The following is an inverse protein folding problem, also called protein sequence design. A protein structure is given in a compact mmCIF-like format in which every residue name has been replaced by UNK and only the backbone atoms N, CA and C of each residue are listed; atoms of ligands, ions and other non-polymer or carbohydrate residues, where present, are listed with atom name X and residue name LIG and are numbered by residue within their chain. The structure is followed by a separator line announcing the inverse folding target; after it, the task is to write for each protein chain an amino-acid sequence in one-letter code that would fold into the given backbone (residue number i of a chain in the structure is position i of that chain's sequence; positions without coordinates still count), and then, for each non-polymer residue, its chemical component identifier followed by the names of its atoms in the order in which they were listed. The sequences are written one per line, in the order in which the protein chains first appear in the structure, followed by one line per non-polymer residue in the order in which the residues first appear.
data_IF_955035892710
#
_entry.id   IF_955035892710
#
_cell.length_a   1.000
_cell.length_b   1.000
_cell.length_c   1.000
_cell.angle_alpha   90.00
_cell.angle_beta   90.00
_cell.angle_gamma   90.00
#
_symmetry.space_group_name_H-M   'P 1'
#
loop_
_entity.id
_entity.type
_entity.pdbx_description
1 polymer ?
#
# COMPACT_ATOMS: atom_id res chain seq x y z
N UNK A 1 16.21 -4.16 10.85
CA UNK A 1 15.41 -5.00 10.48
C UNK A 1 15.16 -5.94 11.55
N UNK A 2 14.14 -5.88 12.39
CA UNK A 2 13.58 -6.87 13.67
C UNK A 2 14.24 -8.49 13.20
N UNK A 3 14.56 -9.05 14.40
CA UNK A 3 14.88 -10.37 14.37
C UNK A 3 14.16 -11.37 14.62
N UNK A 4 12.59 -10.69 14.34
CA UNK A 4 11.29 -12.21 14.17
C UNK A 4 12.07 -13.17 12.83
N UNK A 5 10.79 -13.88 13.68
CA UNK A 5 10.86 -15.03 13.06
C UNK A 5 9.37 -14.76 11.74
N UNK A 6 9.56 -15.43 10.54
CA UNK A 6 8.28 -15.61 9.71
C UNK A 6 7.29 -15.72 10.36
N UNK A 7 6.80 -16.21 11.65
CA UNK A 7 5.25 -15.95 12.21
C UNK A 7 5.39 -15.46 13.03
N UNK A 8 6.35 -14.50 13.53
CA UNK A 8 6.54 -13.99 14.78
C UNK A 8 5.67 -12.17 13.78
N UNK A 9 6.63 -12.39 12.16
CA UNK A 9 6.42 -10.93 11.43
C UNK A 9 5.04 -10.97 10.92
N UNK A 10 4.13 -12.13 10.73
CA UNK A 10 2.35 -12.58 10.48
C UNK A 10 1.83 -11.72 11.62
N UNK A 11 2.13 -11.87 12.76
CA UNK A 11 1.58 -11.70 13.84
C UNK A 11 1.70 -9.88 14.58
N UNK A 12 3.02 -9.81 14.31
CA UNK A 12 3.28 -8.32 15.02
C UNK A 12 3.88 -7.06 14.52
N UNK A 13 4.14 -7.11 13.00
CA UNK A 13 4.61 -6.26 11.99
C UNK A 13 3.48 -5.24 12.00
N UNK A 14 3.45 -3.88 12.03
CA UNK A 14 2.13 -2.81 11.71
C UNK A 14 1.74 -2.59 12.93
N UNK A 15 1.99 -3.43 14.12
CA UNK A 15 0.80 -3.49 15.57
C UNK A 15 2.05 -3.55 16.80
N UNK A 16 3.23 -3.43 16.46
CA UNK A 16 3.69 -3.50 17.94
C UNK A 16 3.53 -2.52 19.15
N UNK A 17 3.30 -1.40 18.51
CA UNK A 17 2.61 -0.71 19.53
C UNK A 17 0.67 -0.75 19.47
N UNK A 18 0.25 -0.50 20.93
CA UNK A 18 -1.11 0.08 20.60
C UNK A 18 -1.55 0.71 20.16
N UNK A 19 -3.12 0.72 19.75
CA UNK A 19 -3.60 2.40 19.16
C UNK A 19 -3.69 3.05 20.14
N UNK A 20 -3.18 4.70 19.75
CA UNK A 20 -2.78 5.51 20.53
C UNK A 20 -3.96 6.05 21.17
N UNK A 21 -4.79 6.02 20.36
CA UNK A 21 -6.74 6.41 20.91
C UNK A 21 -7.33 5.37 21.59
N UNK A 22 -7.37 4.39 21.81
CA UNK A 22 -7.80 3.57 22.16
C UNK A 22 -7.35 2.42 23.14
N UNK A 23 -6.01 2.68 22.89
CA UNK A 23 -5.12 1.75 23.82
C UNK A 23 -5.33 -0.04 23.00
N UNK A 24 -6.38 -0.26 22.21
CA UNK A 24 -6.49 -1.50 21.37
C UNK A 24 -5.19 -2.45 20.93
N UNK A 25 -5.37 -3.49 21.74
CA UNK A 25 -4.21 -4.73 20.65
C UNK A 25 -4.40 -5.16 19.77
N UNK A 26 -5.54 -4.70 18.89
CA UNK A 26 -6.23 -5.24 17.20
C UNK A 26 -5.83 -3.72 17.08
N UNK A 27 -5.89 -4.12 15.79
CA UNK A 27 -5.56 -3.12 14.58
C UNK A 27 -7.36 -2.99 14.70
N UNK A 28 -6.79 -1.30 14.67
CA UNK A 28 -8.50 -0.47 14.45
C UNK A 28 -9.01 -0.63 13.10
N UNK A 29 -10.25 -0.75 12.72
CA UNK A 29 -10.76 -0.12 11.54
C UNK A 29 -11.16 1.02 10.90
N UNK A 30 -10.28 1.96 10.57
CA UNK A 30 -10.76 3.25 10.27
C UNK A 30 -11.60 3.24 9.02
N UNK A 31 -12.93 3.44 8.49
CA UNK A 31 -13.43 3.45 8.29
C UNK A 31 -13.70 4.99 7.91
N UNK A 32 -12.88 5.67 7.17
CA UNK A 32 -13.30 7.36 6.64
C UNK A 32 -12.18 7.43 5.94
N UNK A 33 -12.61 8.83 5.07
CA UNK A 33 -12.17 9.18 3.64
C UNK A 33 -11.04 9.96 3.94
N UNK A 34 -11.41 11.03 4.92
CA UNK A 34 -11.24 12.21 5.33
C UNK A 34 -10.11 12.32 6.29
N UNK A 35 -9.25 13.52 6.69
CA UNK A 35 -8.66 13.33 8.47
C UNK A 35 -8.93 15.10 8.62
N UNK A 36 -8.51 15.55 9.61
CA UNK A 36 -9.01 16.46 10.43
C UNK A 36 -7.23 17.25 10.83
N UNK A 37 -6.83 18.29 9.76
CA UNK A 37 -5.97 18.95 10.30
C UNK A 37 -5.98 20.14 11.37
N UNK A 38 -5.13 20.34 12.36
CA UNK A 38 -5.24 20.99 13.76
C UNK A 38 -5.37 22.62 13.30
N UNK A 39 -4.55 22.45 12.43
CA UNK A 39 -4.61 24.35 11.86
C UNK A 39 -3.76 24.19 10.49
N UNK A 40 -3.62 25.42 9.82
CA UNK A 40 -3.62 25.42 8.21
C UNK A 40 -1.68 25.39 7.90
N UNK A 41 -1.16 25.28 9.39
CA UNK A 41 0.63 25.30 9.05
C UNK A 41 0.43 23.62 9.21
N UNK A 42 -0.18 22.45 10.07
CA UNK A 42 -0.11 21.22 9.83
C UNK A 42 -0.90 20.62 8.61
N UNK A 43 -1.26 21.58 8.04
CA UNK A 43 -2.26 21.22 6.81
C UNK A 43 -1.14 21.27 5.86
N UNK A 44 0.10 22.33 5.95
CA UNK A 44 1.08 22.66 4.49
C UNK A 44 1.78 21.19 5.26
N UNK A 45 2.29 21.59 6.32
CA UNK A 45 3.17 20.32 6.64
C UNK A 45 2.85 18.85 6.24
N UNK A 46 1.30 18.45 6.10
CA UNK A 46 1.16 16.98 5.58
C UNK A 46 1.24 16.95 4.12
N UNK A 47 1.33 18.12 3.55
CA UNK A 47 1.43 18.21 2.23
C UNK A 47 2.29 18.10 1.70
N UNK A 48 3.66 18.79 2.27
CA UNK A 48 4.67 18.85 1.98
C UNK A 48 5.43 17.52 2.56
N UNK A 49 5.28 17.14 3.24
CA UNK A 49 5.12 15.53 3.60
C UNK A 49 6.75 15.98 4.97
N UNK A 50 6.61 16.92 5.30
CA UNK A 50 6.90 17.51 6.17
C UNK A 50 7.13 16.71 7.70
N UNK A 51 5.41 16.73 7.66
CA UNK A 51 5.06 15.50 8.52
C UNK A 51 4.92 14.68 8.65
N UNK A 52 4.48 13.54 8.96
CA UNK A 52 4.13 11.83 8.73
C UNK A 52 2.37 12.15 8.90
N UNK A 53 1.50 11.27 8.05
CA UNK A 53 0.30 11.18 8.57
C UNK A 53 -0.38 10.91 7.35
N UNK A 54 -1.68 10.81 8.03
CA UNK A 54 -2.89 11.22 7.18
C UNK A 54 -3.67 11.77 6.37
N UNK A 55 -4.12 12.43 5.39
CA UNK A 55 -4.43 13.26 4.83
C UNK A 55 -6.06 13.23 3.88
N UNK A 56 -5.75 11.64 3.64
CA UNK A 56 -6.79 10.79 2.70
C UNK A 56 -7.31 9.63 2.92
N UNK A 57 -7.70 9.17 2.75
CA UNK A 57 -8.08 7.56 2.67
C UNK A 57 -7.37 6.73 1.42
N UNK A 58 -7.98 7.56 0.66
CA UNK A 58 -7.09 6.80 -0.97
C UNK A 58 -5.30 6.99 -0.76
N UNK A 59 -5.14 8.27 -0.02
CA UNK A 59 -3.57 8.13 -0.06
C UNK A 59 -3.24 7.48 1.21
N UNK A 60 -3.55 7.32 2.34
CA UNK A 60 -3.44 6.75 3.35
C UNK A 60 -4.12 6.42 4.35
N UNK A 61 -4.13 5.33 5.19
CA UNK A 61 -5.10 4.67 5.94
C UNK A 61 -4.33 4.28 6.98
N UNK A 62 -4.63 4.19 8.26
CA UNK A 62 -3.66 3.59 9.44
C UNK A 62 -4.22 2.29 9.15
N UNK A 63 -5.35 1.55 9.02
CA UNK A 63 -5.70 0.49 8.83
C UNK A 63 -5.03 -0.22 7.92
N UNK A 64 -5.00 0.23 6.40
CA UNK A 64 -4.49 -0.28 5.28
C UNK A 64 -2.73 -0.08 5.84
N UNK A 65 -1.91 0.89 6.09
CA UNK A 65 -1.00 0.66 6.38
C UNK A 65 -0.30 -0.37 7.16
N UNK A 66 -1.34 -1.07 8.30
CA UNK A 66 -0.43 -2.27 8.85
C UNK A 66 -0.20 -3.47 8.20
N UNK A 67 -1.19 -3.24 7.02
CA UNK A 67 -1.03 -4.55 6.14
C UNK A 67 0.15 -4.26 4.80
N UNK A 68 -0.05 -2.96 4.60
CA UNK A 68 1.27 -2.64 3.92
C UNK A 68 2.50 -3.11 4.25
N UNK A 69 2.72 -2.58 5.72
CA UNK A 69 3.92 -2.55 6.37
C UNK A 69 4.35 -4.78 6.48
N UNK A 70 3.27 -5.12 7.20
CA UNK A 70 3.23 -6.94 7.25
C UNK A 70 3.83 -7.37 6.07
N UNK A 71 2.92 -7.08 5.09
CA UNK A 71 3.01 -8.08 3.95
C UNK A 71 4.69 -7.58 3.64
N UNK A 72 4.99 -6.50 3.30
CA UNK A 72 6.29 -5.61 2.95
C UNK A 72 7.46 -6.53 3.61
N UNK A 73 7.21 -6.70 5.23
CA UNK A 73 8.39 -7.18 5.92
C UNK A 73 8.18 -8.91 5.49
N UNK A 74 7.15 -9.16 5.20
CA UNK A 74 7.16 -10.81 4.87
C UNK A 74 7.40 -11.04 3.80
N UNK A 75 7.49 -10.30 2.75
CA UNK A 75 8.20 -10.13 1.33
C UNK A 75 9.83 -9.84 1.27
N UNK A 76 10.22 -9.57 2.55
CA UNK A 76 11.53 -8.96 2.36
C UNK A 76 11.33 -7.44 1.41
N UNK A 77 10.96 -6.86 1.55
CA UNK A 77 10.51 -5.42 0.32
C UNK A 77 10.80 -4.39 1.07
N UNK A 78 10.99 -3.16 1.03
CA UNK A 78 11.61 -1.80 1.29
C UNK A 78 9.56 -1.16 1.77
N UNK A 79 8.43 -1.70 0.67
CA UNK A 79 7.38 -0.73 0.82
C UNK A 79 6.68 -1.49 0.45
N UNK A 80 5.41 -1.69 0.60
CA UNK A 80 3.83 -1.79 0.17
C UNK A 80 3.25 -1.04 -0.03
N UNK A 81 2.07 -1.36 -1.00
CA UNK A 81 0.70 -0.65 -1.55
C UNK A 81 0.04 -1.01 -1.66
N UNK A 82 -1.11 -1.15 -0.79
CA UNK A 82 -2.31 -1.63 -0.85
C UNK A 82 -3.53 -1.13 -2.35
N UNK A 83 -4.12 -2.05 -2.50
CA UNK A 83 -5.08 -1.41 -3.72
C UNK A 83 -6.31 -2.24 -3.85
N UNK A 84 -7.26 -2.04 -4.62
CA UNK A 84 -8.38 -2.56 -4.58
C UNK A 84 -8.91 -4.31 -4.84
N UNK A 85 -8.03 -4.40 -5.83
CA UNK A 85 -7.92 -5.53 -6.67
C UNK A 85 -6.18 -6.17 -6.89
N UNK A 86 -6.31 -7.52 -7.27
CA UNK A 86 -4.87 -7.77 -8.25
C UNK A 86 -4.64 -7.41 -9.64
N UNK A 87 -5.47 -7.04 -10.47
CA UNK A 87 -5.85 -6.63 -11.81
C UNK A 87 -5.47 -5.02 -11.48
N UNK A 88 -5.62 -4.32 -10.09
CA UNK A 88 -4.77 -3.24 -10.04
C UNK A 88 -3.84 -3.31 -9.87
N UNK A 89 -3.33 -3.83 -8.98
CA UNK A 89 -2.03 -4.16 -8.29
C UNK A 89 -1.19 -3.78 -9.74
N UNK A 90 -1.41 -5.14 -11.18
CA UNK A 90 -0.70 -5.31 -11.85
C UNK A 90 -0.76 -4.18 -12.60
N UNK A 91 -1.90 -3.73 -12.94
CA UNK A 91 -2.12 -2.46 -13.92
C UNK A 91 -1.20 -1.27 -13.54
N UNK A 92 -1.01 -0.89 -12.17
CA UNK A 92 -0.47 0.18 -11.91
C UNK A 92 1.20 -0.26 -11.76
N UNK A 93 1.44 -1.62 -11.26
CA UNK A 93 2.76 -1.90 -11.39
C UNK A 93 3.66 -1.72 -12.79
N UNK A 94 2.99 -2.16 -14.09
CA UNK A 94 3.33 -1.81 -15.82
C UNK A 94 3.48 -0.45 -15.58
N UNK A 95 2.03 0.62 -15.68
CA UNK A 95 2.15 1.78 -16.11
C UNK A 95 3.38 2.83 -14.89
N UNK A 96 3.84 2.11 -14.02
CA UNK A 96 4.78 2.74 -12.96
C UNK A 96 6.37 2.36 -13.87
N UNK A 97 6.18 1.26 -14.28
CA UNK A 97 7.83 0.78 -14.39
C UNK A 97 8.08 0.19 -16.59
N UNK A 98 7.00 0.78 -16.82
CA UNK A 98 6.70 0.76 -18.68
C UNK A 98 5.99 2.02 -19.21
N UNK A 99 6.55 2.40 -20.22
CA UNK A 99 6.15 3.66 -21.03
C UNK A 99 5.62 3.22 -22.38
N UNK A 100 4.48 4.26 -22.45
CA UNK A 100 4.02 3.64 -24.09
C UNK A 100 5.32 3.69 -25.31
N UNK A 101 5.61 2.47 -26.12
CA UNK A 101 6.49 2.24 -26.62
C UNK A 101 7.43 1.53 -26.59
N UNK A 102 7.58 0.84 -25.22
CA UNK A 102 8.62 0.16 -24.47
C UNK A 102 7.73 -1.39 -24.64
N UNK A 103 8.74 -2.25 -24.17
CA UNK A 103 8.34 -3.90 -24.47
C UNK A 103 8.26 -4.49 -23.35
N UNK A 104 7.08 -5.31 -23.25
CA UNK A 104 7.08 -6.54 -21.96
C UNK A 104 6.71 -7.50 -22.30
N UNK A 105 7.99 -8.43 -21.68
CA UNK A 105 8.29 -9.67 -21.73
C UNK A 105 7.34 -10.07 -20.76
N UNK A 106 6.44 -11.43 -21.11
CA UNK A 106 5.13 -11.74 -20.45
C UNK A 106 5.16 -13.46 -20.64
N UNK A 107 5.08 -14.24 -19.57
CA UNK A 107 5.28 -15.69 -19.69
C UNK A 107 3.84 -16.00 -20.90
N UNK A 108 3.81 -16.91 -21.58
CA UNK A 108 2.67 -17.17 -22.06
C UNK A 108 1.37 -17.75 -21.11
N UNK A 109 1.88 -18.75 -20.33
CA UNK A 109 0.75 -19.01 -19.15
C UNK A 109 0.28 -17.94 -17.92
N UNK A 110 0.59 -17.22 -18.05
CA UNK A 110 0.01 -16.03 -17.21
C UNK A 110 -1.62 -16.18 -16.91
N UNK A 111 -1.57 -15.51 -15.86
CA UNK A 111 -3.08 -15.25 -15.73
C UNK A 111 -3.73 -14.37 -16.87
N UNK A 112 -5.04 -15.63 -17.24
CA UNK A 112 -5.63 -14.65 -18.29
C UNK A 112 -6.28 -13.16 -18.37
N UNK A 113 -6.89 -12.48 -17.20
CA UNK A 113 -7.01 -10.96 -16.89
C UNK A 113 -5.63 -10.34 -17.29
N UNK A 114 -4.61 -10.59 -16.73
CA UNK A 114 -2.98 -10.00 -16.97
C UNK A 114 -2.87 -10.19 -18.84
N UNK A 115 -3.26 -11.31 -19.16
CA UNK A 115 -2.78 -11.57 -20.56
C UNK A 115 -3.82 -10.95 -21.62
N UNK A 116 -4.84 -10.45 -21.57
CA UNK A 116 -5.97 -9.75 -21.89
C UNK A 116 -5.13 -8.17 -21.72
N UNK A 117 -5.19 -7.60 -20.49
CA UNK A 117 -4.50 -6.37 -20.40
C UNK A 117 -3.34 -6.23 -21.05
N UNK A 118 -2.41 -7.05 -21.25
CA UNK A 118 -1.09 -6.21 -22.00
C UNK A 118 -1.32 -6.73 -23.48
N UNK A 119 -2.35 -7.55 -23.83
CA UNK A 119 -2.42 -7.84 -25.69
C UNK A 119 -3.77 -7.00 -25.65
N UNK A 120 -4.37 -6.58 -25.13
CA UNK A 120 -5.80 -5.82 -25.76
C UNK A 120 -6.12 -4.58 -25.04
N UNK A 121 -5.53 -4.08 -24.21
CA UNK A 121 -6.18 -3.17 -23.06
C UNK A 121 -4.54 -1.87 -23.14
N UNK A 122 -3.88 -2.66 -22.96
CA UNK A 122 -2.14 -1.57 -22.86
C UNK A 122 -1.90 -0.90 -24.18
N UNK A 123 -2.12 -1.68 -25.50
CA UNK A 123 -1.32 -1.78 -26.44
C UNK A 123 -2.64 -0.53 -27.30
N UNK A 124 -3.55 -0.16 -26.76
CA UNK A 124 -4.38 1.29 -27.15
C UNK A 124 -4.16 2.63 -26.78
#
# INVERSE_FOLDING_TARGET
MSDYKFETLQLHVGQEHPDPASDARAVPIYATTSYVFHNSQHAADRFGLADTGNIYGRLTNSTQGVFEQRISALEGGVAGLAVASGAAAITYTIQALAKQGEHIVAQKTIYGGTSNLLAHTLPL
#
